data_IF_955748598851
#
_entry.id   IF_955748598851
#
_cell.length_a   1.000
_cell.length_b   1.000
_cell.length_c   1.000
_cell.angle_alpha   90.00
_cell.angle_beta   90.00
_cell.angle_gamma   90.00
#
_symmetry.space_group_name_H-M   'P 1'
#
loop_
_entity.id
_entity.type
_entity.pdbx_description
1 polymer ?
#
# COMPACT_ATOMS: atom_id res chain seq x y z
N UNK A 1 -21.79 -15.86 -40.29
CA UNK A 1 -22.19 -16.78 -38.95
C UNK A 1 -22.36 -15.41 -37.63
N UNK A 2 -23.18 -15.17 -36.50
CA UNK A 2 -23.33 -14.31 -35.34
C UNK A 2 -23.66 -15.52 -34.30
N UNK A 3 -22.55 -15.68 -33.26
CA UNK A 3 -22.95 -15.74 -31.81
C UNK A 3 -21.51 -15.57 -31.09
N UNK A 4 -21.24 -14.52 -30.28
CA UNK A 4 -21.07 -15.16 -28.81
C UNK A 4 -19.87 -14.03 -28.34
N UNK A 5 -19.68 -13.68 -27.32
CA UNK A 5 -20.06 -13.60 -25.79
C UNK A 5 -20.14 -12.01 -25.25
N UNK A 6 -21.78 -11.36 -25.07
CA UNK A 6 -21.67 -10.87 -23.72
C UNK A 6 -20.70 -9.82 -23.08
N UNK A 7 -21.41 -8.53 -22.90
CA UNK A 7 -21.03 -7.70 -21.62
C UNK A 7 -21.32 -8.04 -20.61
N UNK A 8 -20.45 -7.91 -19.80
CA UNK A 8 -20.67 -7.75 -17.89
C UNK A 8 -20.18 -6.41 -17.27
N UNK A 9 -20.81 -5.36 -17.02
CA UNK A 9 -20.18 -4.47 -15.94
C UNK A 9 -20.80 -5.29 -14.36
N UNK A 10 -20.01 -5.07 -13.31
CA UNK A 10 -20.57 -5.30 -11.98
C UNK A 10 -19.59 -4.78 -11.34
N UNK A 11 -20.04 -3.31 -10.86
CA UNK A 11 -19.44 -2.80 -9.62
C UNK A 11 -20.66 -2.97 -8.59
N UNK A 12 -19.97 -4.08 -7.82
CA UNK A 12 -20.51 -3.16 -6.42
C UNK A 12 -19.46 -3.17 -5.25
N UNK A 13 -19.79 -2.17 -3.98
CA UNK A 13 -18.75 -1.85 -2.82
C UNK A 13 -19.57 -2.64 -1.66
N UNK A 14 -18.82 -2.30 -0.74
CA UNK A 14 -18.99 -2.59 0.61
C UNK A 14 -18.89 -4.00 1.42
N UNK A 15 -17.86 -3.97 2.22
CA UNK A 15 -18.25 -4.96 3.14
C UNK A 15 -17.67 -4.10 4.50
N UNK A 16 -18.62 -4.62 5.50
CA UNK A 16 -18.66 -3.72 7.00
C UNK A 16 -19.15 -4.55 7.71
N UNK A 17 -18.64 -4.58 8.99
CA UNK A 17 -19.09 -4.61 10.25
C UNK A 17 -18.95 -6.82 10.66
N UNK A 18 -17.35 -6.96 11.18
CA UNK A 18 -17.82 -8.08 12.63
C UNK A 18 -18.85 -8.51 12.98
N UNK A 19 -18.38 -9.76 13.38
CA UNK A 19 -18.90 -10.25 14.71
C UNK A 19 -18.55 -11.94 14.51
N UNK A 20 -17.60 -12.73 15.44
CA UNK A 20 -18.38 -14.04 16.17
C UNK A 20 -17.30 -14.09 17.53
N UNK A 21 -18.11 -14.07 18.54
CA UNK A 21 -17.67 -14.72 19.78
C UNK A 21 -18.59 -15.58 20.07
N UNK A 22 -18.36 -17.30 19.97
CA UNK A 22 -19.04 -18.09 20.65
C UNK A 22 -17.73 -19.15 20.93
N UNK A 23 -18.20 -20.01 22.20
CA UNK A 23 -17.66 -21.10 23.06
C UNK A 23 -17.51 -22.29 22.22
N UNK A 24 -16.23 -23.00 22.83
CA UNK A 24 -16.17 -24.74 22.91
C UNK A 24 -15.22 -24.75 22.19
N UNK A 25 -14.36 -25.91 22.73
CA UNK A 25 -12.49 -26.84 22.19
C UNK A 25 -12.49 -27.48 21.47
N UNK A 26 -11.46 -27.25 20.31
CA UNK A 26 -10.82 -28.23 19.54
C UNK A 26 -10.32 -28.04 17.91
N UNK A 27 -9.10 -28.27 18.00
CA UNK A 27 -8.65 -28.33 17.06
C UNK A 27 -8.57 -26.87 15.92
N UNK A 28 -8.41 -25.84 16.03
CA UNK A 28 -7.99 -24.59 14.98
C UNK A 28 -6.69 -25.58 14.65
N UNK A 29 -6.69 -25.33 13.15
CA UNK A 29 -5.84 -25.45 11.97
C UNK A 29 -4.92 -24.45 11.84
N UNK A 30 -3.85 -24.65 11.61
CA UNK A 30 -2.64 -23.80 11.27
C UNK A 30 -2.84 -22.77 10.36
N UNK A 31 -3.96 -22.46 10.10
CA UNK A 31 -4.18 -22.22 8.23
C UNK A 31 -4.74 -20.77 8.73
N UNK A 32 -4.05 -19.93 9.84
CA UNK A 32 -4.85 -18.20 10.03
C UNK A 32 -3.29 -17.41 10.41
N UNK A 33 -2.14 -18.28 9.97
CA UNK A 33 -1.06 -17.63 9.59
C UNK A 33 -0.42 -17.15 8.62
N UNK A 34 -1.20 -17.54 7.14
CA UNK A 34 -1.02 -16.94 6.15
C UNK A 34 -1.52 -15.81 5.65
N UNK A 35 -2.77 -15.57 6.29
CA UNK A 35 -3.55 -14.02 6.23
C UNK A 35 -3.27 -12.85 6.34
N UNK A 36 -2.15 -12.36 7.15
CA UNK A 36 -1.60 -10.99 7.70
C UNK A 36 -0.21 -11.05 7.00
N UNK A 37 0.41 -11.88 6.15
CA UNK A 37 2.05 -11.55 5.47
C UNK A 37 1.75 -10.77 4.39
N UNK A 38 0.77 -10.99 3.31
CA UNK A 38 0.72 -10.54 1.99
C UNK A 38 0.14 -9.21 1.83
N UNK A 39 -0.88 -8.67 2.52
CA UNK A 39 -0.49 -7.47 2.57
C UNK A 39 0.21 -6.18 2.87
N UNK A 40 1.36 -6.71 3.31
CA UNK A 40 2.50 -6.12 3.75
C UNK A 40 3.65 -6.07 3.17
N UNK A 41 3.57 -6.90 1.79
CA UNK A 41 4.50 -7.16 0.72
C UNK A 41 4.11 -6.91 -0.45
N UNK A 42 3.39 -5.95 -0.95
CA UNK A 42 2.71 -5.80 -2.26
C UNK A 42 3.76 -4.88 -2.81
N UNK A 43 4.40 -5.35 -4.13
CA UNK A 43 5.14 -4.24 -4.73
C UNK A 43 4.75 -2.95 -5.28
N UNK A 44 5.59 -1.95 -5.36
CA UNK A 44 5.07 -0.32 -5.55
C UNK A 44 4.97 0.64 -5.02
N UNK A 45 5.25 1.57 -4.85
CA UNK A 45 5.33 2.70 -3.98
C UNK A 45 3.78 3.15 -3.37
N UNK A 46 4.54 3.41 -1.55
CA UNK A 46 2.80 3.87 -0.48
C UNK A 46 3.35 5.06 -0.20
N UNK A 47 2.73 5.89 0.08
CA UNK A 47 2.95 7.03 0.74
C UNK A 47 1.80 7.10 2.82
N UNK A 48 2.13 7.28 3.42
CA UNK A 48 1.91 6.74 4.50
C UNK A 48 1.64 8.20 5.03
N UNK A 49 0.46 8.55 5.82
CA UNK A 49 0.22 9.49 6.46
C UNK A 49 -1.37 10.14 6.24
N UNK A 50 -1.79 11.30 7.17
CA UNK A 50 -2.97 11.89 6.95
C UNK A 50 -3.84 12.85 5.74
N UNK A 51 -2.56 12.99 4.84
CA UNK A 51 -3.56 13.98 3.52
C UNK A 51 -2.50 15.18 3.59
N UNK A 52 -2.06 15.95 4.62
CA UNK A 52 -1.49 16.68 5.06
C UNK A 52 -0.55 17.60 3.84
N UNK A 53 -0.77 18.70 3.69
CA UNK A 53 0.45 19.30 2.22
C UNK A 53 1.84 18.57 2.06
N UNK A 54 2.56 18.02 3.41
CA UNK A 54 3.90 17.65 3.45
C UNK A 54 3.79 15.90 2.51
N UNK A 55 2.31 15.00 3.10
CA UNK A 55 2.21 14.02 2.37
C UNK A 55 2.00 14.28 0.70
N UNK A 56 1.22 15.01 0.30
CA UNK A 56 0.91 15.47 -0.95
C UNK A 56 2.27 15.88 -1.78
N UNK A 57 3.13 16.31 -0.96
CA UNK A 57 4.60 17.05 -1.81
C UNK A 57 5.42 16.05 -1.93
N UNK A 58 5.70 14.69 -1.18
CA UNK A 58 6.15 13.43 -1.23
C UNK A 58 5.61 12.59 -1.88
N UNK A 59 4.06 12.37 -2.26
CA UNK A 59 3.67 11.98 -2.99
C UNK A 59 4.16 11.99 -4.79
N UNK A 60 3.80 13.63 -4.91
CA UNK A 60 4.00 14.41 -6.27
C UNK A 60 5.41 14.25 -6.56
N UNK A 61 6.36 14.12 -5.65
CA UNK A 61 7.62 13.70 -6.17
C UNK A 61 8.07 12.31 -6.44
N UNK A 62 7.26 11.26 -5.07
CA UNK A 62 7.48 9.86 -5.68
C UNK A 62 7.48 9.97 -7.13
N UNK A 63 5.60 10.40 -7.86
CA UNK A 63 5.30 10.26 -9.58
C UNK A 63 6.55 11.03 -10.16
N UNK A 64 6.99 11.72 -9.94
CA UNK A 64 7.74 12.67 -10.55
C UNK A 64 8.90 11.34 -11.01
N UNK A 65 9.07 11.23 -9.48
CA UNK A 65 10.55 10.12 -9.52
C UNK A 65 10.19 9.25 -10.63
N UNK A 66 9.19 8.35 -10.44
CA UNK A 66 8.99 7.40 -11.22
C UNK A 66 8.59 7.27 -12.57
N UNK A 67 8.11 8.51 -13.02
CA UNK A 67 8.32 9.10 -14.44
C UNK A 67 9.24 9.12 -14.87
N UNK A 68 10.12 10.03 -14.05
CA UNK A 68 11.61 9.92 -14.91
C UNK A 68 12.57 8.45 -15.05
N UNK A 69 12.29 7.46 -13.93
CA UNK A 69 12.98 6.70 -13.70
C UNK A 69 11.84 5.68 -15.04
N UNK A 70 10.66 5.97 -15.80
CA UNK A 70 10.31 4.90 -16.88
C UNK A 70 9.85 3.45 -16.04
N UNK A 71 9.15 3.54 -14.57
CA UNK A 71 9.07 2.78 -13.62
C UNK A 71 7.60 2.62 -13.51
N UNK A 72 6.82 2.11 -13.96
CA UNK A 72 5.56 1.51 -13.81
C UNK A 72 5.02 0.90 -12.75
N UNK A 73 5.14 1.99 -11.55
CA UNK A 73 4.61 1.62 -10.39
C UNK A 73 3.70 3.01 -9.74
N UNK A 74 2.67 2.27 -9.03
CA UNK A 74 1.63 3.24 -8.69
C UNK A 74 2.42 3.84 -7.32
N UNK A 75 1.61 5.15 -7.22
CA UNK A 75 1.65 5.65 -5.72
C UNK A 75 0.46 5.43 -4.91
N UNK A 76 0.62 4.88 -4.27
CA UNK A 76 -0.73 4.61 -3.25
C UNK A 76 -0.85 5.64 -1.62
N UNK A 77 -1.86 6.27 -1.94
CA UNK A 77 -1.97 7.06 -0.72
C UNK A 77 -2.61 5.88 0.63
N UNK A 78 -2.29 5.50 1.82
CA UNK A 78 -2.45 5.25 3.15
C UNK A 78 -2.78 5.87 4.06
N UNK A 79 -4.14 6.34 4.09
CA UNK A 79 -4.40 7.12 5.25
C UNK A 79 -5.10 6.39 6.17
N UNK A 80 -5.25 4.81 6.38
CA UNK A 80 -5.74 3.85 6.86
C UNK A 80 -4.12 3.71 8.28
N UNK A 81 -4.77 4.07 9.63
CA UNK A 81 -3.24 4.21 11.02
C UNK A 81 -3.54 2.95 11.25
N UNK A 82 -4.31 1.99 10.62
CA UNK A 82 -4.36 0.43 11.21
C UNK A 82 -2.84 0.18 10.44
N UNK A 83 -2.89 0.15 8.65
CA UNK A 83 -1.83 -0.48 8.20
C UNK A 83 -0.83 0.56 8.41
N UNK A 84 -0.65 1.63 8.35
CA UNK A 84 0.31 2.29 8.93
C UNK A 84 1.11 2.51 10.56
N UNK A 85 0.31 1.71 11.49
CA UNK A 85 1.12 0.86 12.71
C UNK A 85 1.62 -0.50 12.48
N UNK A 86 0.95 -1.20 11.49
CA UNK A 86 1.52 -2.03 10.88
C UNK A 86 2.76 -2.28 10.38
N UNK A 87 3.17 -1.22 9.76
CA UNK A 87 4.55 -0.70 9.10
C UNK A 87 5.58 -0.17 9.82
N UNK A 88 5.04 0.28 11.33
CA UNK A 88 5.68 0.38 11.83
C UNK A 88 6.50 2.13 12.10
N UNK A 89 5.47 2.62 11.74
CA UNK A 89 5.43 4.49 10.95
C UNK A 89 4.76 4.96 12.13
N UNK A 90 5.62 5.56 13.42
CA UNK A 90 4.81 6.69 14.21
C UNK A 90 5.05 8.04 13.63
N UNK A 91 6.00 8.48 13.05
CA UNK A 91 6.00 9.49 12.48
C UNK A 91 5.43 10.18 10.70
N UNK A 92 4.58 10.46 10.77
CA UNK A 92 4.02 10.78 9.05
C UNK A 92 4.34 12.11 8.31
N UNK A 93 4.45 12.12 7.29
CA UNK A 93 4.53 11.67 6.22
C UNK A 93 5.62 10.37 6.11
N UNK A 94 5.61 9.41 5.77
CA UNK A 94 6.35 8.41 5.58
C UNK A 94 6.44 7.56 4.17
N UNK A 95 7.25 6.53 3.34
CA UNK A 95 7.50 6.32 1.82
C UNK A 95 7.75 5.20 2.30
N UNK A 96 7.04 4.47 1.66
CA UNK A 96 7.37 2.84 1.49
C UNK A 96 7.53 2.38 0.00
N UNK A 97 8.13 1.44 -0.37
CA UNK A 97 8.96 0.74 -1.77
C UNK A 97 9.03 -0.59 -1.44
N UNK A 98 8.47 -1.01 -2.11
CA UNK A 98 8.08 -2.39 -1.94
C UNK A 98 7.63 -3.49 -1.03
N UNK A 99 7.25 -2.69 0.62
CA UNK A 99 6.55 -2.87 1.28
C UNK A 99 7.46 -2.63 2.69
N UNK A 100 8.83 -1.86 2.24
CA UNK A 100 9.94 -1.53 3.07
C UNK A 100 9.50 -0.36 3.00
N UNK A 101 9.85 0.18 4.67
CA UNK A 101 9.71 1.79 4.76
C UNK A 101 10.99 2.39 4.80
N UNK A 102 11.34 3.39 3.64
CA UNK A 102 12.70 3.52 3.06
C UNK A 102 12.94 5.10 3.96
N UNK A 103 11.75 5.54 4.43
CA UNK A 103 11.75 7.16 5.07
C UNK A 103 10.31 7.81 5.82
N UNK A 104 10.78 8.54 7.15
CA UNK A 104 9.64 8.70 7.44
C UNK A 104 9.77 10.11 7.91
N UNK A 105 8.89 10.58 8.18
CA UNK A 105 9.05 12.36 9.36
C UNK A 105 9.50 13.42 8.24
N UNK A 106 9.74 12.74 7.15
CA UNK A 106 10.69 14.12 5.93
C UNK A 106 9.95 14.26 5.05
N UNK A 107 9.88 15.36 4.46
CA UNK A 107 9.77 15.27 2.62
C UNK A 107 10.78 15.30 2.10
N UNK A 108 11.31 14.49 0.69
CA UNK A 108 11.98 13.91 -0.17
C UNK A 108 12.11 14.74 -0.86
N UNK A 109 13.15 15.44 -1.48
CA UNK A 109 12.63 16.31 -2.59
C UNK A 109 12.62 14.78 -3.94
N UNK A 110 12.39 15.15 -5.14
CA UNK A 110 12.55 14.39 -6.59
C UNK A 110 13.75 13.24 -6.28
N UNK A 111 14.48 13.75 -6.33
CA UNK A 111 16.17 13.31 -6.74
C UNK A 111 16.86 12.37 -5.49
N UNK A 112 16.31 12.55 -4.09
CA UNK A 112 16.23 11.78 -3.14
C UNK A 112 15.38 10.62 -3.55
N UNK A 113 13.92 10.60 -3.86
CA UNK A 113 12.77 9.61 -4.19
C UNK A 113 13.74 8.40 -5.55
N UNK A 114 14.19 9.32 -6.55
CA UNK A 114 14.71 8.24 -7.39
C UNK A 114 16.26 7.85 -6.56
N UNK A 115 16.82 8.26 -6.12
CA UNK A 115 17.86 7.55 -5.25
C UNK A 115 17.70 6.06 -4.56
N UNK A 116 16.63 6.95 -3.68
CA UNK A 116 15.80 5.78 -2.82
C UNK A 116 15.53 4.47 -3.62
N UNK A 117 14.36 4.74 -4.86
CA UNK A 117 13.73 3.80 -5.76
C UNK A 117 15.22 3.13 -6.81
N UNK A 118 16.04 3.58 -6.78
CA UNK A 118 17.48 2.89 -7.63
C UNK A 118 18.09 1.97 -5.82
N UNK A 119 18.16 2.71 -5.27
CA UNK A 119 18.80 1.90 -3.91
C UNK A 119 18.02 0.67 -3.58
N UNK A 120 16.51 0.47 -3.82
CA UNK A 120 15.44 -0.77 -3.20
C UNK A 120 15.77 -1.54 -4.48
N UNK A 121 15.64 -1.34 -5.89
CA UNK A 121 15.38 -1.95 -7.29
C UNK A 121 16.16 -1.90 -8.12
N UNK A 122 17.27 -1.54 -7.92
CA UNK A 122 18.79 -1.65 -8.58
C UNK A 122 19.43 -2.31 -8.15
#
# INVERSE_FOLDING_TARGET
MKLFHTIEENGKSKGAETQEASSSCGNISAESVAKSEAAKKAPGVKVLGSGCARCQALERAAKEALAELGMDATVDHVTNFAQIASYGVMTTPALVIDGKVVSYGKVLSKDEVKALLQKVRG
#
